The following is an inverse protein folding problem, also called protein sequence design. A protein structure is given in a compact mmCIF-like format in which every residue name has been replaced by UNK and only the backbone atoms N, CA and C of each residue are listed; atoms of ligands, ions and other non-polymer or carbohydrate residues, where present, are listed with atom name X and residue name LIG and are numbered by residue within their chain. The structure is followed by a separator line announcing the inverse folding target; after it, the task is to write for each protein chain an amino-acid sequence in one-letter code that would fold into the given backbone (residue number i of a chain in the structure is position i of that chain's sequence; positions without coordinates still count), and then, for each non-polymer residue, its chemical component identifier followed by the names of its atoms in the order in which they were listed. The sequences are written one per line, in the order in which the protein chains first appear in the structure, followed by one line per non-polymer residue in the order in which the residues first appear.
data_IF_107235949329
#
_entry.id   IF_107235949329
#
_cell.length_a   1.000
_cell.length_b   1.000
_cell.length_c   1.000
_cell.angle_alpha   90.00
_cell.angle_beta   90.00
_cell.angle_gamma   90.00
#
_symmetry.space_group_name_H-M   'P 1'
#
loop_
_entity.id
_entity.type
_entity.pdbx_description
1 polymer ?
#
# COMPACT_ATOMS: atom_id res chain seq x y z
N UNK A 1 31.78 15.28 53.01
CA UNK A 1 32.26 15.91 51.70
C UNK A 1 33.24 15.10 50.38
N UNK A 2 32.84 14.71 49.44
CA UNK A 2 33.37 14.01 48.18
C UNK A 2 32.74 12.55 48.26
N UNK A 3 31.96 12.36 47.09
CA UNK A 3 31.41 11.60 46.39
C UNK A 3 32.82 10.44 45.32
N UNK A 4 31.87 9.80 44.70
CA UNK A 4 32.00 9.38 43.31
C UNK A 4 33.07 8.05 43.67
N UNK A 5 32.74 7.06 42.63
CA UNK A 5 31.99 6.78 41.46
C UNK A 5 32.10 4.70 41.44
N UNK A 6 30.78 4.44 41.14
CA UNK A 6 30.96 2.73 40.87
C UNK A 6 29.98 3.08 39.68
N UNK A 7 31.17 2.63 38.52
CA UNK A 7 31.23 2.30 37.19
C UNK A 7 30.56 1.11 37.03
N UNK A 8 29.32 1.27 37.07
CA UNK A 8 28.19 0.04 36.58
C UNK A 8 28.05 0.34 34.74
N UNK A 9 29.13 -0.77 34.20
CA UNK A 9 29.10 -0.94 32.52
C UNK A 9 27.58 -1.65 32.44
N UNK A 10 26.71 -0.57 31.77
CA UNK A 10 25.46 -1.26 31.68
C UNK A 10 25.69 -0.98 29.80
N UNK A 11 26.23 -2.51 29.40
CA UNK A 11 25.94 -2.52 27.81
C UNK A 11 24.91 -2.06 27.17
N UNK A 12 24.36 -1.07 26.55
CA UNK A 12 23.21 -0.95 26.03
C UNK A 12 22.80 -1.94 24.70
N UNK A 13 21.66 -2.87 25.16
CA UNK A 13 21.31 -3.21 24.30
C UNK A 13 20.54 -2.19 23.00
N UNK A 14 21.12 -1.87 21.57
CA UNK A 14 20.52 -1.05 20.99
C UNK A 14 19.22 -2.08 20.12
N UNK A 15 18.22 -2.25 20.36
CA UNK A 15 17.38 -2.74 19.36
C UNK A 15 16.78 -1.62 18.69
N UNK A 16 17.25 -1.48 17.05
CA UNK A 16 17.28 -1.13 15.98
C UNK A 16 15.08 -1.40 15.42
N UNK A 17 14.47 -1.37 16.44
CA UNK A 17 13.28 -1.45 15.30
C UNK A 17 13.34 -1.21 14.19
N UNK A 18 13.90 -1.54 12.89
CA UNK A 18 13.28 -1.58 11.83
C UNK A 18 11.85 -1.48 11.09
N UNK A 19 11.59 0.16 11.50
CA UNK A 19 10.02 0.22 10.88
C UNK A 19 10.18 0.19 9.15
N UNK A 20 9.56 -1.21 8.84
CA UNK A 20 9.22 -1.30 7.09
C UNK A 20 8.25 0.10 7.00
N UNK A 21 8.09 0.21 5.73
CA UNK A 21 7.63 1.56 5.49
C UNK A 21 5.83 1.20 5.40
N UNK A 22 5.01 1.87 6.12
CA UNK A 22 3.57 1.68 6.22
C UNK A 22 3.13 2.05 4.47
N UNK A 23 2.92 1.28 3.98
CA UNK A 23 1.90 1.50 2.45
C UNK A 23 1.07 2.97 3.10
N UNK A 24 0.78 3.88 1.95
CA UNK A 24 -0.07 4.75 2.17
C UNK A 24 -1.46 4.57 2.03
N UNK A 25 -2.10 3.68 2.68
CA UNK A 25 -3.18 3.47 3.15
C UNK A 25 -4.57 4.50 3.90
N UNK A 26 -5.42 4.58 3.23
CA UNK A 26 -6.59 5.93 4.14
C UNK A 26 -7.44 4.87 5.13
N UNK A 27 -7.68 5.14 6.30
CA UNK A 27 -8.49 4.93 7.35
C UNK A 27 -9.77 4.40 6.37
N UNK A 28 -10.23 4.67 4.78
CA UNK A 28 -11.23 4.58 4.61
C UNK A 28 -11.50 5.07 2.72
N UNK A 29 -12.04 4.51 2.26
CA UNK A 29 -12.05 4.74 0.66
C UNK A 29 -12.07 6.38 0.93
N UNK A 30 -11.56 6.88 -0.30
CA UNK A 30 -12.03 8.28 -0.54
C UNK A 30 -12.76 9.26 -1.61
N UNK A 31 -13.18 10.52 -1.44
CA UNK A 31 -13.87 11.08 -1.99
C UNK A 31 -13.47 11.19 -3.51
N UNK A 32 -12.45 11.08 -4.18
CA UNK A 32 -12.20 10.98 -5.51
C UNK A 32 -11.36 9.37 -5.60
N UNK A 33 -12.15 8.36 -6.80
CA UNK A 33 -11.62 7.37 -6.56
C UNK A 33 -10.58 7.33 -7.43
N UNK A 34 -9.39 6.03 -7.00
CA UNK A 34 -8.25 5.71 -7.83
C UNK A 34 -8.48 5.17 -8.95
N UNK A 35 -7.80 5.51 -10.80
CA UNK A 35 -7.64 4.93 -11.69
C UNK A 35 -6.62 4.32 -11.66
N UNK A 36 -6.76 2.70 -13.06
CA UNK A 36 -5.34 2.34 -12.97
C UNK A 36 -5.23 3.30 -14.48
N UNK A 37 -3.62 3.82 -14.45
CA UNK A 37 -3.03 4.49 -15.62
C UNK A 37 -1.87 3.46 -16.27
N UNK A 38 -1.31 3.71 -17.43
CA UNK A 38 0.09 3.42 -17.74
C UNK A 38 1.09 3.72 -16.76
N UNK A 39 2.28 2.07 -16.90
CA UNK A 39 3.01 3.08 -15.65
C UNK A 39 4.24 3.82 -16.16
N UNK A 40 4.50 4.55 -16.37
CA UNK A 40 5.75 5.78 -16.33
C UNK A 40 7.03 5.74 -15.50
N UNK A 41 8.21 5.51 -16.48
CA UNK A 41 9.13 5.82 -15.85
C UNK A 41 9.59 7.14 -15.59
N UNK A 42 10.54 7.82 -14.73
CA UNK A 42 10.92 8.89 -14.34
C UNK A 42 11.18 9.94 -15.30
N UNK A 43 11.62 9.54 -16.42
CA UNK A 43 11.38 10.16 -17.92
C UNK A 43 11.03 10.69 -18.46
N UNK A 44 9.26 9.58 -18.12
CA UNK A 44 7.97 9.81 -18.57
C UNK A 44 7.61 8.99 -19.99
N UNK A 45 8.47 7.97 -20.43
CA UNK A 45 8.28 6.80 -20.98
C UNK A 45 7.12 6.15 -20.27
N UNK A 46 5.99 6.00 -21.34
CA UNK A 46 4.75 5.02 -20.64
C UNK A 46 5.27 3.46 -21.05
N UNK A 47 5.37 2.51 -20.54
CA UNK A 47 4.89 1.35 -20.43
C UNK A 47 3.23 0.65 -20.43
N UNK A 48 2.91 0.52 -22.28
CA UNK A 48 1.96 0.19 -22.37
C UNK A 48 1.00 -1.31 -21.29
N UNK A 49 2.27 -2.19 -21.14
CA UNK A 49 2.18 -3.47 -20.39
C UNK A 49 2.01 -3.36 -18.61
N UNK A 50 2.28 -2.15 -18.15
CA UNK A 50 2.02 -2.01 -17.04
C UNK A 50 1.03 -1.32 -16.40
N UNK A 51 0.45 -1.63 -15.45
CA UNK A 51 -0.58 -0.78 -14.64
C UNK A 51 -0.34 -0.58 -13.37
N UNK A 52 -0.40 0.97 -12.74
CA UNK A 52 -0.10 1.10 -11.71
C UNK A 52 -1.59 2.23 -11.18
N UNK A 53 -1.79 2.11 -10.01
CA UNK A 53 -2.61 2.94 -9.29
C UNK A 53 -2.25 4.71 -9.75
N UNK A 54 -2.79 5.75 -9.99
CA UNK A 54 -2.40 7.43 -9.91
C UNK A 54 -2.96 7.84 -8.27
N UNK A 55 -3.44 7.05 -7.61
CA UNK A 55 -3.45 7.77 -6.12
C UNK A 55 -3.59 6.17 -5.12
N UNK A 56 -2.88 6.15 -4.57
CA UNK A 56 -2.40 4.79 -3.66
C UNK A 56 -3.40 5.30 -2.04
N UNK A 57 -3.47 6.35 -1.97
CA UNK A 57 -3.78 7.15 -0.53
C UNK A 57 -5.25 7.14 -0.02
N UNK A 58 -5.89 6.85 -1.45
CA UNK A 58 -7.44 7.28 -1.72
C UNK A 58 -7.43 5.69 -1.08
N UNK A 59 -7.18 4.54 -1.26
CA UNK A 59 -7.58 3.31 -0.70
C UNK A 59 -8.03 3.32 0.49
N UNK A 60 -9.22 2.80 0.92
CA UNK A 60 -9.57 2.37 2.24
C UNK A 60 -8.63 0.86 2.62
N UNK A 61 -8.89 0.28 3.76
CA UNK A 61 -8.70 -0.80 4.18
C UNK A 61 -9.45 -2.33 3.30
N UNK A 62 -9.34 -3.16 2.93
CA UNK A 62 -9.98 -4.04 2.30
C UNK A 62 -10.68 -4.96 3.71
N UNK A 63 -12.43 -4.64 3.02
CA UNK A 63 -13.20 -4.82 3.96
C UNK A 63 -13.41 -6.62 4.06
N UNK A 64 -13.57 -7.04 5.17
CA UNK A 64 -13.19 -8.49 5.55
C UNK A 64 -14.03 -9.72 4.79
N UNK A 65 -15.32 -9.16 4.31
CA UNK A 65 -16.46 -9.78 3.32
C UNK A 65 -15.42 -10.04 1.72
N UNK A 66 -14.87 -8.55 1.70
CA UNK A 66 -13.95 -8.79 0.34
C UNK A 66 -12.55 -9.53 0.03
N UNK A 67 -12.65 -9.15 1.44
CA UNK A 67 -10.99 -10.38 1.70
C UNK A 67 -10.33 -11.34 0.29
N UNK A 68 -11.41 -12.07 0.42
CA UNK A 68 -11.07 -13.26 -0.21
C UNK A 68 -10.83 -13.00 -1.96
N UNK A 69 -12.11 -12.41 -2.19
CA UNK A 69 -12.13 -11.83 -3.67
C UNK A 69 -10.87 -10.74 -4.19
N UNK A 70 -10.42 -10.02 -3.10
CA UNK A 70 -9.40 -8.65 -3.37
C UNK A 70 -7.96 -10.00 -3.64
N UNK A 71 -8.01 -11.08 -2.76
CA UNK A 71 -6.77 -11.24 -2.84
C UNK A 71 -6.36 -12.03 -4.25
N UNK A 72 -7.67 -13.17 -4.52
CA UNK A 72 -7.85 -13.87 -5.91
C UNK A 72 -7.63 -12.97 -6.37
N UNK A 73 -8.24 -11.56 -6.88
CA UNK A 73 -7.88 -10.46 -8.00
C UNK A 73 -6.62 -10.49 -8.31
N UNK A 74 -6.01 -10.43 -6.59
CA UNK A 74 -4.56 -9.82 -7.18
C UNK A 74 -3.75 -10.92 -7.21
N UNK A 75 -3.74 -12.03 -6.78
CA UNK A 75 -3.05 -13.61 -7.29
C UNK A 75 -3.06 -13.78 -8.72
N UNK A 76 -4.79 -13.74 -9.58
CA UNK A 76 -5.11 -13.67 -11.05
C UNK A 76 -3.78 -12.75 -11.34
N UNK A 77 -3.35 -11.89 -11.22
CA UNK A 77 -2.37 -10.55 -11.27
C UNK A 77 -0.80 -10.63 -11.20
N UNK A 78 -0.91 -12.03 -10.36
CA UNK A 78 0.57 -12.35 -10.29
C UNK A 78 1.22 -11.61 -8.54
N UNK A 79 0.41 -11.19 -8.11
CA UNK A 79 0.61 -10.19 -6.77
C UNK A 79 0.31 -11.54 -5.24
N UNK A 80 0.77 -11.02 -4.08
CA UNK A 80 0.05 -12.30 -2.74
C UNK A 80 -1.06 -11.70 -2.59
N UNK A 81 -1.66 -10.52 -2.26
CA UNK A 81 -2.51 -10.42 -1.59
C UNK A 81 -3.25 -9.09 -1.91
N UNK A 82 -4.79 -8.75 -1.69
CA UNK A 82 -5.21 -7.25 -1.55
C UNK A 82 -4.75 -6.44 -0.31
N UNK A 83 -4.46 -5.43 -0.06
CA UNK A 83 -4.02 -4.43 0.80
C UNK A 83 -4.82 -3.22 0.63
N UNK A 84 -5.47 -3.04 -0.18
CA UNK A 84 -6.30 -1.58 -0.35
C UNK A 84 -7.85 -2.18 -0.68
N UNK A 85 -8.45 -1.33 -0.84
CA UNK A 85 -9.83 -1.06 -1.94
C UNK A 85 -10.74 -0.16 -1.64
N UNK A 86 -11.12 0.36 -3.05
CA UNK A 86 -11.72 1.36 -3.36
C UNK A 86 -13.67 0.86 -3.98
N UNK A 87 -14.54 1.39 -3.91
CA UNK A 87 -15.68 0.69 -4.06
C UNK A 87 -16.10 0.91 -5.62
N UNK A 88 -15.40 2.59 -6.13
CA UNK A 88 -15.66 3.16 -7.34
C UNK A 88 -14.30 3.27 -8.08
N UNK A 89 -12.85 2.17 -7.89
CA UNK A 89 -11.65 1.92 -8.84
C UNK A 89 -12.77 2.17 -10.25
N UNK A 90 -11.16 3.02 -11.05
CA UNK A 90 -11.49 3.27 -12.59
C UNK A 90 -10.95 2.07 -13.81
N UNK A 91 -11.14 1.95 -13.83
CA UNK A 91 -10.34 1.44 -15.36
C UNK A 91 -9.61 2.32 -15.92
N UNK A 92 -8.70 2.37 -16.81
CA UNK A 92 -7.78 3.10 -17.65
C UNK A 92 -8.65 3.95 -18.76
N UNK A 93 -9.85 3.63 -18.99
CA UNK A 93 -10.56 4.83 -19.59
C UNK A 93 -11.67 5.70 -18.52
N UNK A 94 -11.30 5.57 -17.07
CA UNK A 94 -11.92 6.15 -16.37
C UNK A 94 -13.60 5.65 -16.33
N UNK A 95 -13.94 4.63 -16.69
CA UNK A 95 -15.09 3.73 -16.25
C UNK A 95 -14.87 3.22 -14.78
N UNK A 96 -16.14 3.08 -14.10
CA UNK A 96 -15.98 2.32 -12.73
C UNK A 96 -15.56 0.66 -13.00
N UNK A 97 -15.14 0.41 -12.37
CA UNK A 97 -14.42 -1.38 -12.04
C UNK A 97 -15.78 -1.46 -11.58
N UNK A 98 -16.21 -2.80 -12.26
CA UNK A 98 -17.50 -3.82 -11.60
C UNK A 98 -16.67 -4.05 -10.11
N UNK A 99 -17.22 -4.27 -8.92
CA UNK A 99 -16.62 -4.90 -7.55
C UNK A 99 -16.03 -4.02 -7.07
N UNK A 100 -15.50 -2.38 -7.60
CA UNK A 100 -14.40 -1.52 -7.22
C UNK A 100 -12.71 -2.25 -7.47
N UNK A 101 -12.04 -1.07 -7.24
CA UNK A 101 -10.16 -1.45 -7.00
C UNK A 101 -10.00 -2.34 -6.24
N UNK A 102 -8.90 -2.84 -6.27
CA UNK A 102 -8.22 -3.59 -5.26
C UNK A 102 -6.09 -3.21 -5.53
N UNK A 103 -6.38 -2.57 -4.37
CA UNK A 103 -4.58 -2.20 -4.47
C UNK A 103 -3.79 -3.88 -3.69
N UNK A 104 -3.07 -3.97 -4.84
CA UNK A 104 -2.21 -5.26 -4.30
C UNK A 104 -0.48 -5.12 -4.05
N UNK A 105 -0.26 -5.77 -3.20
CA UNK A 105 1.10 -6.40 -2.69
C UNK A 105 1.67 -6.91 -3.11
N UNK A 106 3.00 -7.51 -3.41
CA UNK A 106 3.70 -8.18 -4.26
C UNK A 106 4.37 -9.07 -3.47
#
# INVERSE_FOLDING_TARGET
MKQLILVAALAGLLSACSTAPALPIGKAPGAVPPQLVYDKDGDGRIHPDKLAWDRLDTFGPVPVNLRAVGNKVCQDNNFKRAVGYHPQGKDVNGNPIPGGGYLCLR
#
